data_IF_061176949596
#
_entry.id   IF_061176949596
#
_cell.length_a   1.000
_cell.length_b   1.000
_cell.length_c   1.000
_cell.angle_alpha   90.00
_cell.angle_beta   90.00
_cell.angle_gamma   90.00
#
_symmetry.space_group_name_H-M   'P 1'
#
loop_
_entity.id
_entity.type
_entity.pdbx_description
1 polymer ?
#
# COMPACT_ATOMS: atom_id res chain seq x y z
N UNK A 1 1.25 -48.38 0.58
CA UNK A 1 2.42 -47.77 0.23
C UNK A 1 4.12 -48.41 -0.27
N UNK A 2 4.62 -49.35 -0.60
CA UNK A 2 6.27 -50.03 -0.57
C UNK A 2 7.10 -48.93 -0.64
N UNK A 3 7.81 -49.28 0.68
CA UNK A 3 8.96 -48.17 0.76
C UNK A 3 10.21 -47.93 -0.14
N UNK A 4 9.98 -47.03 -0.78
CA UNK A 4 10.97 -46.98 -1.96
C UNK A 4 12.40 -47.01 -1.78
N UNK A 5 12.71 -47.08 -0.23
CA UNK A 5 14.52 -46.99 0.31
C UNK A 5 14.14 -47.59 1.22
N UNK A 6 15.52 -48.51 1.60
CA UNK A 6 15.32 -49.46 2.74
C UNK A 6 16.18 -48.28 3.97
N UNK A 7 16.05 -48.96 4.97
CA UNK A 7 16.53 -47.67 6.48
C UNK A 7 18.33 -48.48 5.89
N UNK A 8 18.72 -48.78 5.86
CA UNK A 8 20.33 -49.22 5.31
C UNK A 8 21.05 -47.72 4.59
N UNK A 9 19.92 -48.18 3.48
CA UNK A 9 20.56 -46.90 2.36
C UNK A 9 20.44 -45.50 3.09
N UNK A 10 19.23 -45.04 3.40
CA UNK A 10 19.30 -43.78 3.85
C UNK A 10 20.14 -43.74 4.91
N UNK A 11 20.37 -44.32 6.07
CA UNK A 11 21.20 -44.21 6.83
C UNK A 11 23.45 -44.11 6.12
N UNK A 12 22.63 -45.08 5.28
CA UNK A 12 24.29 -44.60 4.62
C UNK A 12 24.67 -43.22 3.72
N UNK A 13 23.83 -42.62 3.25
CA UNK A 13 23.60 -41.22 2.88
C UNK A 13 23.76 -40.25 3.48
N UNK A 14 23.18 -40.31 4.86
CA UNK A 14 24.16 -39.57 6.07
C UNK A 14 25.47 -39.51 6.68
N UNK A 15 25.78 -40.64 6.80
CA UNK A 15 27.04 -41.03 7.09
C UNK A 15 28.35 -40.89 6.27
N UNK A 16 27.80 -41.05 5.07
CA UNK A 16 29.17 -40.66 3.87
C UNK A 16 29.10 -38.88 4.29
N UNK A 17 27.89 -38.19 4.08
CA UNK A 17 27.76 -37.16 3.84
C UNK A 17 28.57 -36.24 5.20
N UNK A 18 28.20 -36.95 6.68
CA UNK A 18 29.03 -35.99 7.74
C UNK A 18 30.36 -36.60 7.12
N UNK A 19 31.28 -37.67 6.76
CA UNK A 19 32.32 -37.98 6.17
C UNK A 19 32.85 -37.15 5.50
N UNK A 20 32.33 -36.37 4.42
CA UNK A 20 32.47 -35.69 3.26
C UNK A 20 32.95 -34.09 3.84
N UNK A 21 31.68 -34.16 5.01
CA UNK A 21 31.56 -32.41 5.27
C UNK A 21 32.93 -32.38 6.48
N UNK A 22 33.10 -32.98 7.21
CA UNK A 22 33.56 -33.53 8.48
C UNK A 22 32.89 -32.39 9.76
N UNK A 23 31.55 -32.58 9.65
CA UNK A 23 30.77 -32.27 10.47
C UNK A 23 28.88 -32.86 10.04
N UNK A 24 27.90 -32.98 11.21
CA UNK A 24 26.70 -33.00 10.96
C UNK A 24 25.93 -32.44 9.75
N UNK A 25 25.50 -33.02 9.12
CA UNK A 25 24.91 -32.67 7.68
C UNK A 25 23.49 -31.97 7.94
N UNK A 26 23.31 -30.76 7.33
CA UNK A 26 22.17 -30.30 7.19
C UNK A 26 20.77 -31.33 6.43
N UNK A 27 19.68 -30.91 6.44
CA UNK A 27 18.86 -31.39 5.76
C UNK A 27 18.65 -31.81 4.17
N UNK A 28 19.00 -30.39 3.81
CA UNK A 28 19.52 -30.16 2.41
C UNK A 28 20.28 -30.51 1.60
N UNK A 29 21.19 -30.61 2.46
CA UNK A 29 22.85 -31.12 1.71
C UNK A 29 23.24 -32.64 1.97
N UNK A 30 21.73 -33.66 1.75
CA UNK A 30 21.22 -35.19 1.50
C UNK A 30 19.76 -34.77 0.60
N UNK A 31 19.79 -33.49 -0.11
CA UNK A 31 18.81 -33.95 -0.90
C UNK A 31 18.83 -34.89 -1.95
N UNK A 32 17.79 -35.60 -2.95
CA UNK A 32 16.02 -35.67 -2.17
C UNK A 32 15.91 -36.57 -0.94
N UNK A 33 16.61 -37.42 -0.33
CA UNK A 33 16.49 -37.91 0.95
C UNK A 33 16.33 -37.24 1.98
N UNK A 34 16.95 -36.14 2.28
CA UNK A 34 16.08 -35.28 3.44
C UNK A 34 15.41 -35.65 4.56
N UNK A 35 14.41 -35.72 3.60
CA UNK A 35 12.75 -35.51 3.99
C UNK A 35 12.07 -37.27 4.59
N UNK A 36 12.94 -37.95 3.71
CA UNK A 36 12.65 -39.82 4.07
C UNK A 36 13.37 -39.91 5.41
N UNK A 37 14.40 -39.11 5.51
CA UNK A 37 15.26 -39.69 6.43
C UNK A 37 14.98 -38.87 7.68
N UNK A 38 14.14 -37.61 7.71
CA UNK A 38 13.93 -37.18 8.93
C UNK A 38 12.45 -37.86 9.06
N UNK A 39 11.85 -38.62 8.21
CA UNK A 39 10.16 -39.37 8.47
C UNK A 39 10.76 -40.08 9.63
N UNK A 40 11.04 -41.44 8.63
CA UNK A 40 11.79 -42.62 9.28
C UNK A 40 12.48 -42.65 10.94
N UNK A 41 13.53 -41.79 10.33
CA UNK A 41 14.58 -41.73 11.73
C UNK A 41 14.42 -40.67 13.04
N UNK A 42 12.75 -39.55 12.79
CA UNK A 42 13.11 -38.13 13.06
C UNK A 42 11.69 -38.22 13.78
N UNK A 43 10.81 -38.60 13.15
CA UNK A 43 9.37 -38.36 13.60
C UNK A 43 8.61 -37.08 12.51
N UNK A 44 9.46 -36.70 11.82
CA UNK A 44 9.85 -35.57 10.55
C UNK A 44 10.89 -34.82 11.14
N UNK A 45 11.80 -34.78 12.09
CA UNK A 45 12.09 -33.77 12.50
C UNK A 45 13.84 -33.85 12.58
N UNK A 46 14.55 -33.33 11.63
CA UNK A 46 15.71 -33.89 11.16
C UNK A 46 17.07 -33.94 12.50
N UNK A 47 17.18 -32.86 13.48
CA UNK A 47 17.73 -33.41 14.82
C UNK A 47 17.39 -34.20 15.68
N UNK A 48 16.33 -34.92 15.45
CA UNK A 48 15.57 -36.11 15.74
C UNK A 48 16.57 -37.32 15.33
N UNK A 49 15.96 -37.18 14.16
CA UNK A 49 16.99 -38.19 13.35
C UNK A 49 18.41 -38.25 13.18
N UNK A 50 19.54 -37.30 13.50
CA UNK A 50 20.26 -37.15 13.40
C UNK A 50 21.04 -37.92 15.17
N UNK A 51 20.11 -37.81 16.13
CA UNK A 51 20.51 -37.73 17.47
C UNK A 51 19.71 -39.53 16.88
N UNK A 52 18.84 -40.16 16.47
CA UNK A 52 18.59 -41.71 16.57
C UNK A 52 19.87 -42.29 15.88
N UNK A 53 20.30 -41.55 14.85
CA UNK A 53 21.62 -42.03 13.98
C UNK A 53 22.45 -42.33 15.01
N UNK A 54 22.89 -41.57 15.98
CA UNK A 54 24.41 -41.47 16.64
C UNK A 54 24.96 -40.11 16.33
N UNK A 55 24.04 -39.48 15.29
CA UNK A 55 25.23 -37.95 15.12
C UNK A 55 24.63 -36.91 16.16
N UNK A 56 25.81 -35.93 16.12
CA UNK A 56 25.43 -34.70 16.82
C UNK A 56 24.72 -34.05 16.20
N UNK A 57 23.65 -33.67 16.97
CA UNK A 57 22.52 -32.83 16.55
C UNK A 57 22.90 -31.07 16.15
N UNK A 58 22.38 -30.65 14.89
CA UNK A 58 22.86 -29.52 14.68
C UNK A 58 22.04 -28.45 15.55
N UNK A 59 22.68 -27.83 16.46
CA UNK A 59 21.94 -26.97 17.78
C UNK A 59 22.40 -26.15 16.89
N UNK A 60 21.65 -24.93 16.84
CA UNK A 60 22.23 -23.29 16.64
C UNK A 60 22.87 -23.26 17.60
N UNK A 61 24.04 -22.30 16.97
CA UNK A 61 25.12 -21.94 18.15
C UNK A 61 24.37 -20.90 18.94
N UNK A 62 24.02 -21.37 20.03
CA UNK A 62 23.77 -20.64 21.25
C UNK A 62 24.91 -19.21 22.09
N UNK A 63 24.53 -18.04 21.54
CA UNK A 63 25.96 -17.25 22.16
C UNK A 63 25.01 -16.65 23.62
N UNK A 64 25.88 -16.72 24.73
CA UNK A 64 25.77 -15.41 25.60
C UNK A 64 26.08 -14.25 25.36
N UNK A 65 25.82 -13.39 26.29
CA UNK A 65 25.45 -11.67 25.97
C UNK A 65 27.12 -11.32 25.83
N UNK A 66 28.10 -12.16 26.35
CA UNK A 66 29.56 -12.00 26.80
C UNK A 66 30.24 -12.47 25.49
N UNK A 67 29.72 -13.62 25.09
CA UNK A 67 30.78 -14.19 23.70
C UNK A 67 30.55 -13.14 22.58
N UNK A 68 28.90 -12.33 22.48
CA UNK A 68 28.61 -11.41 21.24
C UNK A 68 29.74 -10.40 21.65
N UNK A 69 29.53 -9.83 22.76
CA UNK A 69 30.61 -8.89 23.15
C UNK A 69 31.67 -8.87 22.82
N UNK A 70 32.55 -10.15 23.23
CA UNK A 70 33.77 -10.62 23.00
C UNK A 70 34.36 -10.27 21.43
N UNK A 71 33.68 -11.13 20.77
CA UNK A 71 33.54 -11.31 19.19
C UNK A 71 33.37 -10.15 18.34
N UNK A 72 32.71 -9.14 18.96
CA UNK A 72 32.51 -7.62 18.48
C UNK A 72 33.50 -6.83 18.94
N UNK A 73 34.21 -6.94 19.96
CA UNK A 73 35.42 -5.98 20.11
C UNK A 73 36.36 -6.78 19.60
N UNK A 74 36.59 -7.89 19.42
CA UNK A 74 38.12 -8.43 19.18
C UNK A 74 37.77 -8.51 17.52
N UNK A 75 36.84 -8.24 16.49
CA UNK A 75 36.43 -7.77 15.11
C UNK A 75 36.74 -6.07 15.04
N UNK A 76 36.21 -5.49 16.18
CA UNK A 76 36.36 -4.20 15.81
C UNK A 76 37.64 -4.08 16.28
N UNK A 77 38.51 -4.59 16.79
CA UNK A 77 39.96 -4.70 17.13
C UNK A 77 40.79 -4.45 16.12
N UNK A 78 40.25 -6.18 15.74
CA UNK A 78 41.25 -6.45 14.25
C UNK A 78 40.70 -4.96 13.40
N UNK A 79 39.87 -4.69 12.62
CA UNK A 79 39.50 -4.36 11.82
C UNK A 79 39.45 -3.11 11.80
N UNK A 80 39.56 -2.02 12.84
CA UNK A 80 39.77 -0.42 13.23
C UNK A 80 38.28 -0.21 12.39
N UNK A 81 36.92 -0.65 11.98
CA UNK A 81 35.56 -0.47 11.42
C UNK A 81 35.21 -0.20 12.41
N UNK A 82 33.98 0.06 12.06
CA UNK A 82 32.60 0.07 13.15
C UNK A 82 31.60 -0.77 12.39
N UNK A 83 31.13 -2.06 12.93
CA UNK A 83 30.96 -2.47 12.16
C UNK A 83 29.10 -2.85 11.66
N UNK A 84 29.10 -2.77 10.67
CA UNK A 84 27.59 -2.58 9.76
C UNK A 84 26.74 -3.92 10.00
N UNK A 85 25.58 -3.57 9.59
CA UNK A 85 24.83 -5.02 9.84
C UNK A 85 25.21 -5.96 8.24
N UNK A 86 25.47 -5.21 7.55
CA UNK A 86 26.20 -5.86 5.63
C UNK A 86 27.19 -6.61 6.08
N UNK A 87 28.07 -6.19 7.06
CA UNK A 87 29.78 -6.61 6.98
C UNK A 87 29.44 -8.02 8.49
N UNK A 88 28.77 -7.90 8.84
CA UNK A 88 28.37 -9.20 10.00
C UNK A 88 27.25 -10.00 9.69
N UNK A 89 26.79 -9.74 8.66
CA UNK A 89 25.37 -10.95 7.64
C UNK A 89 26.26 -11.63 6.76
N UNK A 90 27.21 -11.03 5.84
CA UNK A 90 27.64 -11.46 4.95
C UNK A 90 28.78 -12.61 5.31
N UNK A 91 29.53 -12.52 6.70
CA UNK A 91 30.03 -13.23 7.34
C UNK A 91 30.24 -14.55 7.84
N UNK A 92 30.49 -15.70 6.85
CA UNK A 92 29.75 -16.75 7.24
C UNK A 92 30.01 -16.95 8.86
N UNK A 93 31.50 -16.53 9.26
CA UNK A 93 31.85 -17.13 10.66
C UNK A 93 32.11 -15.92 11.73
N UNK A 94 31.08 -15.26 11.81
CA UNK A 94 30.22 -14.04 12.34
C UNK A 94 29.02 -14.65 12.98
N UNK A 95 28.37 -14.21 14.10
CA UNK A 95 27.12 -14.18 14.77
C UNK A 95 26.49 -13.13 13.99
N UNK A 96 25.25 -14.07 13.45
CA UNK A 96 23.88 -12.61 12.98
C UNK A 96 23.48 -11.61 13.42
N UNK A 97 23.49 -10.43 12.54
CA UNK A 97 23.10 -8.83 13.84
C UNK A 97 21.45 -9.38 14.08
N UNK A 98 20.84 -10.33 13.86
CA UNK A 98 19.91 -10.72 14.79
C UNK A 98 20.02 -11.48 16.22
N UNK A 99 21.15 -12.22 15.59
CA UNK A 99 21.71 -12.75 16.90
C UNK A 99 21.53 -11.96 18.22
N UNK A 100 22.10 -10.77 17.94
CA UNK A 100 22.57 -9.94 18.78
C UNK A 100 21.41 -9.09 19.12
N UNK A 101 20.17 -9.14 18.69
CA UNK A 101 19.31 -7.88 18.60
C UNK A 101 18.31 -8.90 19.82
N UNK A 102 18.31 -10.26 19.11
CA UNK A 102 17.43 -10.57 20.04
C UNK A 102 18.00 -11.43 21.48
N UNK A 103 19.04 -10.78 22.02
CA UNK A 103 19.62 -11.17 23.24
C UNK A 103 20.30 -9.89 23.73
N UNK A 104 20.36 -9.07 23.17
CA UNK A 104 20.51 -7.61 23.94
C UNK A 104 18.82 -6.98 23.90
N UNK A 105 17.72 -7.16 23.09
CA UNK A 105 16.96 -6.49 23.48
C UNK A 105 16.84 -5.17 22.73
N UNK A 106 17.63 -4.72 21.50
CA UNK A 106 18.09 -3.28 20.79
C UNK A 106 18.43 -3.62 19.52
N UNK A 107 18.51 -2.44 18.82
CA UNK A 107 18.43 -2.48 17.60
C UNK A 107 20.02 -2.65 17.25
N UNK A 108 20.47 -2.72 16.11
CA UNK A 108 21.97 -3.01 15.79
C UNK A 108 22.69 -2.20 16.13
N UNK A 109 21.97 -0.79 15.45
CA UNK A 109 23.16 0.70 15.83
C UNK A 109 23.81 0.75 17.64
N UNK A 110 22.52 0.50 18.56
CA UNK A 110 22.17 0.79 20.01
C UNK A 110 22.90 -0.65 20.46
N UNK A 111 23.02 -1.68 19.71
CA UNK A 111 24.23 -2.85 20.64
C UNK A 111 25.92 -2.30 20.19
N UNK A 112 25.97 -1.99 18.99
CA UNK A 112 27.01 -1.46 18.36
C UNK A 112 27.57 -0.63 19.45
N UNK A 113 26.84 0.64 19.28
CA UNK A 113 27.47 1.67 20.41
C UNK A 113 27.39 1.51 21.51
N UNK A 114 26.43 0.27 22.59
CA UNK A 114 26.33 -0.17 23.81
C UNK A 114 27.77 -0.96 23.36
N UNK A 115 28.13 -1.62 22.78
CA UNK A 115 29.10 -2.56 23.47
C UNK A 115 30.72 -2.56 23.02
N UNK A 116 30.85 -0.95 22.29
CA UNK A 116 31.88 -0.73 21.76
C UNK A 116 32.52 0.86 22.74
N UNK A 117 31.53 1.55 22.82
CA UNK A 117 31.30 2.89 23.16
C UNK A 117 31.59 3.51 22.38
N UNK A 118 30.83 3.79 20.77
CA UNK A 118 31.12 4.30 19.83
C UNK A 118 30.24 4.87 19.17
N UNK A 119 29.69 6.18 18.47
CA UNK A 119 28.48 6.62 17.95
C UNK A 119 28.69 5.63 16.27
N UNK A 120 27.65 5.24 16.11
CA UNK A 120 27.27 4.70 14.74
C UNK A 120 27.11 5.81 13.67
N UNK A 121 26.59 6.72 14.07
CA UNK A 121 26.50 7.58 13.33
C UNK A 121 28.31 8.92 12.64
N UNK A 122 29.26 8.41 13.34
CA UNK A 122 30.64 8.66 12.87
C UNK A 122 31.25 7.69 12.40
N UNK A 123 30.66 6.36 11.73
CA UNK A 123 31.03 5.50 10.73
C UNK A 123 31.50 6.57 9.58
N UNK A 124 32.98 6.07 9.37
CA UNK A 124 33.16 7.30 8.16
C UNK A 124 32.46 6.24 7.18
N UNK A 125 32.21 7.25 6.05
CA UNK A 125 31.92 6.83 4.50
C UNK A 125 32.79 6.59 3.67
N UNK A 126 32.87 5.51 2.56
CA UNK A 126 33.52 5.58 1.65
C UNK A 126 33.91 6.80 1.22
N UNK A 127 33.37 7.95 0.62
CA UNK A 127 32.62 9.21 0.41
C UNK A 127 33.78 10.45 0.72
N UNK A 128 34.10 9.85 2.34
CA UNK A 128 34.29 11.12 3.23
C UNK A 128 36.34 11.56 3.10
N UNK A 129 36.70 10.96 1.81
CA UNK A 129 37.91 10.79 1.43
C UNK A 129 37.98 11.93 0.48
N UNK A 130 37.07 12.15 -0.54
CA UNK A 130 36.59 12.76 -1.57
C UNK A 130 37.12 14.12 -1.24
N UNK A 131 37.46 14.84 -2.06
CA UNK A 131 37.14 16.40 -1.75
C UNK A 131 35.94 17.03 -2.76
N UNK A 132 35.26 18.45 -2.16
CA UNK A 132 34.11 18.57 -2.42
C UNK A 132 34.00 18.76 -3.45
N UNK A 133 34.69 19.34 -4.60
CA UNK A 133 35.31 19.78 -5.73
C UNK A 133 34.48 18.18 -6.85
N UNK A 134 35.49 17.07 -5.92
CA UNK A 134 35.32 15.95 -6.79
C UNK A 134 34.05 15.38 -6.30
N UNK A 135 33.43 15.38 -5.54
CA UNK A 135 32.31 15.01 -5.19
C UNK A 135 30.95 15.50 -5.66
N UNK A 136 30.68 17.25 -6.10
CA UNK A 136 30.14 17.37 -7.05
C UNK A 136 30.28 17.75 -8.48
N UNK A 137 31.85 17.09 -8.73
CA UNK A 137 31.91 16.61 -10.06
C UNK A 137 31.31 15.08 -10.72
N UNK A 138 31.33 14.03 -9.89
CA UNK A 138 30.85 13.05 -10.16
C UNK A 138 29.48 12.86 -10.00
N UNK A 139 29.06 13.99 -9.08
CA UNK A 139 27.35 14.24 -8.95
C UNK A 139 27.27 14.73 -10.53
N UNK A 140 27.68 15.67 -11.13
CA UNK A 140 27.39 16.24 -12.29
C UNK A 140 27.35 15.06 -13.24
N UNK A 141 28.00 14.77 -13.49
CA UNK A 141 28.66 13.67 -14.54
C UNK A 141 27.25 12.50 -14.61
N UNK A 142 26.96 11.96 -13.35
CA UNK A 142 26.25 10.97 -12.91
C UNK A 142 24.45 11.25 -13.47
N UNK A 143 24.49 12.84 -12.98
CA UNK A 143 23.07 13.50 -13.28
C UNK A 143 22.69 13.67 -14.80
N UNK A 144 23.61 13.96 -15.70
CA UNK A 144 23.74 14.23 -16.95
C UNK A 144 23.15 13.26 -17.72
N UNK A 145 24.35 11.87 -17.40
CA UNK A 145 24.14 11.10 -18.06
C UNK A 145 22.70 9.97 -17.67
N UNK A 146 22.41 10.36 -16.54
CA UNK A 146 20.78 9.45 -16.21
C UNK A 146 19.72 10.66 -16.67
N UNK A 147 19.76 12.19 -16.41
CA UNK A 147 18.65 12.96 -16.77
C UNK A 147 17.98 12.54 -16.28
N UNK A 148 17.98 12.68 -14.86
CA UNK A 148 16.62 12.01 -14.28
C UNK A 148 15.57 13.33 -13.86
N UNK A 149 14.47 13.06 -13.90
CA UNK A 149 13.17 13.67 -13.80
C UNK A 149 13.01 14.02 -11.99
N UNK A 150 13.28 13.35 -11.51
CA UNK A 150 13.29 13.52 -10.07
C UNK A 150 14.77 12.90 -8.93
N UNK A 151 14.69 13.70 -7.77
CA UNK A 151 15.62 12.82 -6.94
C UNK A 151 15.07 11.58 -6.40
N UNK A 152 13.80 11.18 -6.55
CA UNK A 152 13.67 9.44 -6.20
C UNK A 152 14.12 8.79 -7.70
N UNK A 153 14.37 8.76 -9.02
CA UNK A 153 14.63 8.62 -10.09
C UNK A 153 15.87 8.25 -10.21
N UNK A 154 16.90 9.42 -9.85
CA UNK A 154 18.36 9.54 -9.76
C UNK A 154 18.82 8.58 -8.50
N UNK A 155 18.07 8.37 -7.25
CA UNK A 155 18.29 7.61 -6.46
C UNK A 155 18.36 5.73 -7.19
N UNK A 156 17.22 5.53 -7.59
CA UNK A 156 16.96 4.39 -8.42
C UNK A 156 18.47 4.10 -9.35
N UNK A 157 18.74 5.25 -10.18
CA UNK A 157 19.26 4.45 -11.70
C UNK A 157 20.48 5.25 -11.32
N UNK A 158 21.32 6.21 -10.36
CA UNK A 158 22.67 5.93 -9.93
C UNK A 158 23.46 4.75 -9.78
N UNK A 159 24.58 4.68 -10.56
CA UNK A 159 25.53 3.74 -10.14
C UNK A 159 26.31 3.38 -8.51
N UNK A 160 26.62 2.44 -8.34
CA UNK A 160 26.86 1.81 -6.65
C UNK A 160 27.64 2.79 -6.31
N UNK A 161 28.49 3.43 -6.91
CA UNK A 161 29.99 4.20 -6.60
C UNK A 161 29.24 5.99 -6.47
N UNK A 162 28.27 6.17 -6.67
CA UNK A 162 28.07 7.26 -6.39
C UNK A 162 27.06 7.84 -5.45
N UNK A 163 27.43 9.18 -4.29
CA UNK A 163 27.04 8.86 -2.83
C UNK A 163 25.16 9.16 -3.16
N UNK A 164 24.65 9.15 -2.33
CA UNK A 164 23.26 9.30 -2.10
C UNK A 164 23.14 10.63 -1.86
N UNK A 165 21.68 10.73 -2.49
CA UNK A 165 21.38 12.26 -2.41
C UNK A 165 21.03 12.91 -0.94
N UNK A 166 21.13 11.45 0.32
CA UNK A 166 21.22 11.90 1.44
C UNK A 166 22.73 12.21 2.19
N UNK A 167 23.57 11.51 1.73
CA UNK A 167 25.12 11.81 2.27
C UNK A 167 25.60 13.17 1.28
N UNK A 168 25.19 14.22 -0.01
CA UNK A 168 25.47 15.43 -0.44
C UNK A 168 24.59 16.07 0.43
N UNK A 169 23.68 16.18 0.98
CA UNK A 169 22.84 16.69 1.83
C UNK A 169 23.20 16.89 3.31
N UNK A 170 23.89 16.00 3.78
CA UNK A 170 24.59 16.00 4.66
C UNK A 170 25.89 16.57 5.10
N UNK A 171 26.87 16.66 3.94
CA UNK A 171 27.86 17.59 3.49
C UNK A 171 27.77 18.39 3.26
N UNK A 172 26.72 19.07 2.37
CA UNK A 172 27.07 20.34 2.19
C UNK A 172 26.01 21.31 2.21
N UNK A 173 24.68 20.69 3.26
CA UNK A 173 23.95 21.38 3.73
C UNK A 173 22.96 22.25 2.57
N UNK A 174 23.00 21.33 1.55
CA UNK A 174 22.14 21.60 0.44
C UNK A 174 20.34 20.69 0.42
N UNK A 175 19.65 21.71 0.05
CA UNK A 175 18.81 20.44 -0.78
C UNK A 175 19.20 20.38 -2.39
N UNK A 176 17.60 19.27 -2.68
CA UNK A 176 18.00 18.81 -4.23
C UNK A 176 18.63 20.37 -5.76
N UNK A 177 17.99 21.44 -5.42
CA UNK A 177 17.76 22.11 -6.43
C UNK A 177 19.47 23.21 -5.75
N UNK A 178 20.06 23.38 -5.14
CA UNK A 178 20.89 23.96 -4.15
C UNK A 178 22.03 23.31 -4.76
N UNK A 179 22.45 22.03 -4.39
CA UNK A 179 23.19 21.28 -5.00
C UNK A 179 23.41 20.87 -6.68
N UNK A 180 22.40 20.78 -7.52
CA UNK A 180 22.35 21.07 -8.78
C UNK A 180 23.12 22.67 -8.77
N UNK A 181 22.60 23.41 -8.64
CA UNK A 181 23.13 24.97 -8.59
C UNK A 181 24.90 24.97 -7.94
N UNK A 182 25.19 24.21 -7.16
CA UNK A 182 26.12 24.44 -6.61
C UNK A 182 27.35 23.08 -7.40
N UNK A 183 26.66 22.34 -8.42
CA UNK A 183 27.78 21.61 -8.98
C UNK A 183 27.41 22.56 -10.62
N UNK A 184 27.08 23.07 -10.73
CA UNK A 184 26.73 23.78 -12.15
C UNK A 184 26.22 23.67 -13.04
N UNK A 185 25.01 23.01 -12.36
CA UNK A 185 23.82 22.18 -13.58
C UNK A 185 22.86 23.30 -13.31
N UNK A 186 22.83 23.95 -14.18
CA UNK A 186 22.12 25.03 -14.94
C UNK A 186 20.87 24.81 -15.75
N UNK A 187 20.56 23.52 -15.66
CA UNK A 187 18.84 23.07 -15.86
C UNK A 187 18.12 22.84 -15.22
N UNK A 188 17.85 24.26 -14.49
CA UNK A 188 16.99 24.32 -12.90
C UNK A 188 15.55 24.04 -13.84
N UNK A 189 14.94 22.37 -13.90
CA UNK A 189 13.57 21.96 -14.10
C UNK A 189 13.03 22.32 -13.02
N UNK A 190 12.42 23.78 -12.26
CA UNK A 190 11.67 23.75 -11.07
C UNK A 190 11.35 25.43 -11.80
N UNK A 191 11.17 25.84 -12.80
CA UNK A 191 9.94 26.46 -12.95
C UNK A 191 8.59 26.04 -13.49
N UNK A 192 7.31 26.43 -12.03
CA UNK A 192 6.45 26.02 -12.74
C UNK A 192 6.32 26.19 -14.14
N UNK A 193 5.97 24.90 -15.09
CA UNK A 193 5.28 25.39 -16.51
C UNK A 193 4.23 26.53 -16.24
N UNK A 194 4.29 27.40 -17.05
CA UNK A 194 3.61 28.63 -17.57
C UNK A 194 2.44 28.34 -18.08
N UNK A 195 1.07 29.03 -17.72
CA UNK A 195 0.09 28.90 -18.29
C UNK A 195 0.02 28.28 -19.89
N UNK A 196 0.86 28.91 -20.66
CA UNK A 196 1.36 28.82 -22.17
C UNK A 196 1.73 27.40 -22.29
N UNK A 197 2.54 26.70 -21.53
CA UNK A 197 3.08 25.68 -21.86
C UNK A 197 2.13 24.25 -21.23
N UNK A 198 1.40 24.71 -20.12
CA UNK A 198 0.15 23.81 -19.68
C UNK A 198 -0.84 23.32 -21.25
N UNK A 199 -1.17 24.58 -21.70
CA UNK A 199 -2.29 24.38 -22.78
C UNK A 199 -1.21 24.04 -24.11
N UNK A 200 -0.60 24.04 -24.18
CA UNK A 200 0.47 23.93 -25.06
C UNK A 200 0.65 21.73 -25.09
N UNK A 201 0.70 21.18 -23.83
CA UNK A 201 1.09 20.04 -23.66
C UNK A 201 -0.48 19.57 -23.13
N UNK A 202 -1.28 20.04 -22.99
CA UNK A 202 -2.60 19.42 -23.35
C UNK A 202 -3.23 19.37 -24.48
N UNK A 203 -3.42 20.85 -25.65
CA UNK A 203 -2.96 20.48 -27.11
C UNK A 203 -2.24 19.65 -27.49
N UNK A 204 -1.23 19.45 -27.69
CA UNK A 204 -0.57 18.23 -28.34
C UNK A 204 -1.29 16.94 -27.89
N UNK A 205 -1.44 16.16 -26.44
CA UNK A 205 -2.16 15.30 -26.35
C UNK A 205 -3.59 14.82 -26.94
N UNK A 206 -4.55 15.81 -26.74
CA UNK A 206 -5.66 16.07 -27.82
C UNK A 206 -5.21 15.87 -29.08
N UNK A 207 -4.32 16.18 -29.42
CA UNK A 207 -4.23 16.48 -31.66
C UNK A 207 -3.56 15.07 -31.75
N UNK A 208 -2.64 14.60 -30.76
CA UNK A 208 -1.83 13.10 -31.15
C UNK A 208 -3.21 12.38 -30.81
N UNK A 209 -4.41 12.55 -30.24
CA UNK A 209 -5.53 11.06 -29.97
C UNK A 209 -6.56 11.64 -31.28
N UNK A 210 -6.70 12.54 -31.78
CA UNK A 210 -7.58 13.28 -32.57
C UNK A 210 -9.05 13.19 -31.93
N UNK A 211 -9.07 13.30 -30.20
CA UNK A 211 -10.02 13.26 -29.67
C UNK A 211 -9.71 14.27 -28.26
N UNK A 212 -10.89 14.40 -27.50
CA UNK A 212 -10.59 14.70 -26.15
C UNK A 212 -10.76 13.56 -25.32
N UNK A 213 -9.38 12.98 -24.67
CA UNK A 213 -9.68 12.14 -23.95
C UNK A 213 -10.12 12.28 -22.39
N UNK A 214 -10.85 11.63 -21.27
CA UNK A 214 -11.51 11.97 -20.26
C UNK A 214 -9.92 11.73 -19.54
N UNK A 215 -10.48 12.48 -18.25
CA UNK A 215 -9.31 13.18 -16.94
C UNK A 215 -8.22 12.01 -17.07
N UNK A 216 -9.12 10.45 -16.52
CA UNK A 216 -8.08 9.46 -16.06
C UNK A 216 -7.45 8.70 -17.49
N UNK A 217 -8.05 8.93 -18.88
CA UNK A 217 -7.21 8.58 -19.92
C UNK A 217 -5.98 9.37 -20.32
N UNK A 218 -5.95 11.28 -19.87
CA UNK A 218 -5.11 12.05 -19.76
C UNK A 218 -4.02 11.84 -18.79
N UNK A 219 -4.08 11.36 -17.52
CA UNK A 219 -3.45 11.21 -16.73
C UNK A 219 -2.59 9.38 -16.86
N UNK A 220 -2.89 8.90 -17.39
CA UNK A 220 -2.22 7.78 -18.19
C UNK A 220 -1.38 7.75 -19.35
N UNK A 221 -1.69 9.05 -19.60
CA UNK A 221 -0.77 9.33 -20.86
C UNK A 221 0.58 10.81 -20.51
N UNK A 222 -0.35 11.41 -20.33
CA UNK A 222 0.48 12.69 -19.74
C UNK A 222 1.31 13.01 -18.45
N UNK A 223 0.70 13.48 -17.64
CA UNK A 223 0.72 13.84 -16.32
C UNK A 223 -0.60 14.17 -15.52
N UNK A 224 -0.67 13.88 -14.47
CA UNK A 224 -1.69 14.04 -12.80
C UNK A 224 -2.15 15.72 -13.50
N UNK A 225 -3.67 15.42 -13.84
CA UNK A 225 -4.60 16.77 -13.26
C UNK A 225 -3.88 18.13 -12.68
N UNK A 226 -3.84 17.39 -11.42
CA UNK A 226 -3.29 17.74 -9.72
C UNK A 226 -1.93 19.32 -10.37
N UNK A 227 -1.11 18.49 -11.56
CA UNK A 227 0.17 19.13 -11.82
C UNK A 227 -0.29 20.88 -12.63
N UNK A 228 -1.10 20.80 -13.14
CA UNK A 228 -1.98 22.10 -13.83
C UNK A 228 -2.93 22.68 -13.06
N UNK A 229 -3.41 22.15 -12.05
CA UNK A 229 -4.86 22.72 -11.66
C UNK A 229 -4.62 24.03 -10.87
N UNK A 230 -3.22 24.58 -9.92
CA UNK A 230 -3.15 25.32 -9.44
C UNK A 230 -2.91 26.78 -10.85
N UNK A 231 -2.69 26.57 -11.87
CA UNK A 231 -2.68 27.77 -13.20
C UNK A 231 -4.20 27.47 -13.98
N UNK A 232 -4.35 26.03 -14.87
CA UNK A 232 -5.50 26.52 -15.00
C UNK A 232 -7.09 25.95 -14.64
N UNK A 233 -6.95 25.86 -13.27
CA UNK A 233 -8.15 24.96 -12.43
C UNK A 233 -8.23 24.05 -13.27
N UNK A 234 -9.29 22.97 -12.83
CA UNK A 234 -9.86 21.31 -13.25
C UNK A 234 -9.41 21.33 -14.89
N UNK A 235 -9.68 20.14 -15.12
CA UNK A 235 -9.67 19.79 -16.55
C UNK A 235 -10.20 19.85 -17.57
N UNK A 236 -11.22 20.62 -17.13
CA UNK A 236 -12.59 21.17 -17.95
C UNK A 236 -12.44 22.46 -18.47
N UNK A 237 -11.70 23.76 -16.97
CA UNK A 237 -10.96 24.26 -17.48
C UNK A 237 -10.34 24.45 -18.36
N UNK A 238 -9.26 23.77 -18.50
CA UNK A 238 -8.16 23.20 -19.37
C UNK A 238 -8.53 22.99 -20.42
N UNK A 239 -9.22 22.67 -20.96
CA UNK A 239 -9.73 22.42 -21.98
C UNK A 239 -10.21 23.70 -22.48
N UNK A 240 -11.44 24.23 -21.66
CA UNK A 240 -11.63 25.80 -22.43
C UNK A 240 -10.55 26.34 -22.94
N UNK A 241 -9.61 26.42 -22.37
CA UNK A 241 -8.01 27.61 -22.31
C UNK A 241 -7.79 27.32 -23.78
N UNK A 242 -7.82 25.96 -24.14
CA UNK A 242 -7.24 25.20 -25.26
C UNK A 242 -8.41 25.70 -26.79
N UNK A 243 -9.38 26.00 -26.69
CA UNK A 243 -10.63 26.47 -27.35
C UNK A 243 -11.51 25.22 -27.58
N UNK A 244 -11.61 24.26 -26.83
CA UNK A 244 -12.33 22.97 -26.54
C UNK A 244 -13.86 23.03 -25.85
N UNK A 245 -14.87 22.83 -26.06
CA UNK A 245 -16.04 22.54 -25.23
C UNK A 245 -16.02 20.92 -24.19
N UNK A 246 -15.77 21.47 -23.16
CA UNK A 246 -15.77 20.13 -22.33
C UNK A 246 -17.25 18.96 -22.01
N UNK A 247 -17.30 17.81 -22.34
CA UNK A 247 -18.09 17.39 -22.84
C UNK A 247 -18.87 16.63 -21.46
N UNK A 248 -18.87 17.44 -20.46
CA UNK A 248 -19.58 17.29 -18.92
C UNK A 248 -19.12 18.59 -18.16
N UNK A 249 -20.46 19.50 -17.82
CA UNK A 249 -20.72 20.17 -16.76
C UNK A 249 -19.94 20.03 -15.74
N UNK A 250 -19.27 21.17 -14.97
CA UNK A 250 -19.08 20.58 -13.70
C UNK A 250 -19.66 20.97 -12.50
N UNK A 251 -19.43 20.20 -11.62
CA UNK A 251 -20.91 20.40 -10.63
C UNK A 251 -20.64 21.90 -10.29
N UNK A 252 -21.93 22.59 -10.03
CA UNK A 252 -22.16 24.21 -9.68
C UNK A 252 -21.32 24.17 -8.63
N UNK A 253 -20.77 24.95 -7.50
CA UNK A 253 -20.05 25.37 -6.96
C UNK A 253 -21.31 26.29 -5.80
N UNK A 254 -21.63 25.35 -4.71
CA UNK A 254 -22.96 26.17 -4.03
C UNK A 254 -22.15 26.28 -2.58
N UNK A 255 -22.24 27.99 -2.81
CA UNK A 255 -21.95 28.74 -1.84
C UNK A 255 -22.77 28.90 -0.58
N UNK A 256 -23.84 28.31 -0.81
CA UNK A 256 -24.90 28.40 0.27
C UNK A 256 -25.09 27.33 0.99
N UNK A 257 -25.37 28.12 2.40
CA UNK A 257 -24.70 26.56 3.58
C UNK A 257 -26.05 25.79 3.70
N UNK A 258 -25.71 25.29 4.30
CA UNK A 258 -27.29 23.93 4.84
C UNK A 258 -28.50 24.49 4.68
N UNK A 259 -28.89 25.28 5.67
CA UNK A 259 -29.81 25.85 6.21
C UNK A 259 -30.25 26.91 5.21
N UNK A 260 -29.77 27.68 4.68
CA UNK A 260 -29.85 28.38 3.32
C UNK A 260 -30.45 27.61 2.47
N UNK A 261 -29.55 26.38 1.62
CA UNK A 261 -30.39 25.06 1.34
C UNK A 261 -31.74 24.49 1.63
N UNK A 262 -31.90 24.21 2.66
CA UNK A 262 -33.18 23.85 3.12
C UNK A 262 -34.00 25.17 3.03
N UNK A 263 -33.86 26.37 3.08
CA UNK A 263 -35.01 27.29 3.17
C UNK A 263 -34.97 27.30 1.27
N UNK A 264 -34.17 27.16 0.55
CA UNK A 264 -34.53 27.10 -0.90
C UNK A 264 -35.58 26.10 -1.28
N UNK A 265 -35.48 24.79 -0.61
CA UNK A 265 -36.15 23.68 -0.89
C UNK A 265 -37.56 23.91 -0.20
N UNK A 266 -37.63 24.57 0.85
CA UNK A 266 -39.05 24.25 1.33
C UNK A 266 -39.81 25.16 0.62
N UNK A 267 -38.92 26.70 -0.01
CA UNK A 267 -39.46 27.78 -1.19
C UNK A 267 -40.00 26.84 -2.07
N UNK A 268 -39.13 26.20 -2.56
CA UNK A 268 -39.54 25.46 -3.92
C UNK A 268 -40.92 24.19 -3.70
N UNK A 269 -40.87 23.58 -2.54
CA UNK A 269 -41.84 22.90 -2.62
C UNK A 269 -43.34 23.44 -1.86
N UNK A 270 -43.26 25.06 -1.57
CA UNK A 270 -44.28 25.64 -0.70
C UNK A 270 -44.90 26.07 -2.47
N UNK A 271 -44.44 26.43 -3.82
CA UNK A 271 -44.93 26.94 -4.55
C UNK A 271 -45.13 25.09 -5.77
N UNK A 272 -44.99 24.35 -5.36
CA UNK A 272 -45.50 22.91 -5.79
C UNK A 272 -46.80 22.67 -5.24
N UNK A 273 -47.05 23.19 -3.83
CA UNK A 273 -48.33 22.66 -3.52
C UNK A 273 -47.38 21.23 -2.14
N UNK A 274 -46.76 20.97 -2.47
CA UNK A 274 -45.74 19.56 -2.13
C UNK A 274 -44.18 18.90 -2.08
N UNK A 275 -44.00 18.01 -1.30
CA UNK A 275 -42.66 17.66 -1.53
C UNK A 275 -41.85 17.66 -2.89
N UNK A 276 -41.00 18.37 -3.03
CA UNK A 276 -40.31 18.36 -4.38
C UNK A 276 -39.49 17.23 -4.74
N UNK A 277 -39.86 16.45 -5.55
CA UNK A 277 -39.19 15.00 -6.24
C UNK A 277 -37.80 15.32 -6.60
N UNK A 278 -37.01 14.02 -7.11
CA UNK A 278 -35.42 14.58 -7.36
C UNK A 278 -35.31 14.75 -9.06
N UNK A 279 -36.30 14.42 -10.07
CA UNK A 279 -36.55 15.02 -10.77
C UNK A 279 -37.24 16.48 -11.56
N UNK A 280 -38.23 16.96 -10.21
CA UNK A 280 -38.50 18.04 -10.52
C UNK A 280 -37.22 19.71 -9.93
N UNK A 281 -36.35 18.45 -9.14
CA UNK A 281 -35.37 19.65 -8.81
C UNK A 281 -34.23 19.58 -10.24
N UNK A 282 -33.66 18.29 -10.81
CA UNK A 282 -33.22 18.16 -11.71
C UNK A 282 -33.34 19.12 -13.16
N UNK A 283 -35.22 19.43 -13.35
CA UNK A 283 -35.67 19.61 -14.51
C UNK A 283 -35.37 21.40 -14.57
N UNK A 284 -35.66 21.78 -13.11
CA UNK A 284 -36.15 23.18 -12.70
C UNK A 284 -34.55 24.24 -12.57
N UNK A 285 -35.22 25.41 -13.47
CA UNK A 285 -33.86 26.36 -13.72
C UNK A 285 -34.10 27.26 -11.84
N UNK A 286 -35.12 27.60 -11.31
CA UNK A 286 -35.44 28.57 -10.33
C UNK A 286 -34.98 27.89 -8.65
N UNK A 287 -34.17 26.29 -9.01
CA UNK A 287 -33.70 25.92 -7.90
C UNK A 287 -32.42 24.44 -8.12
N UNK A 288 -31.71 24.31 -7.43
CA UNK A 288 -30.34 23.69 -7.39
C UNK A 288 -31.07 22.08 -7.63
N UNK A 289 -30.28 20.97 -8.64
CA UNK A 289 -30.63 19.37 -8.70
C UNK A 289 -30.60 18.99 -7.87
N UNK A 290 -30.97 18.18 -7.41
CA UNK A 290 -31.10 17.10 -6.51
C UNK A 290 -30.19 16.28 -5.85
N UNK A 291 -28.69 16.67 -6.40
CA UNK A 291 -27.46 16.17 -5.82
C UNK A 291 -27.20 17.32 -5.11
N UNK A 292 -26.98 18.16 -5.49
CA UNK A 292 -26.78 19.60 -4.46
C UNK A 292 -27.58 19.20 -3.09
N UNK A 293 -28.43 18.94 -3.11
CA UNK A 293 -29.28 18.18 -1.50
C UNK A 293 -28.58 17.75 -1.14
N UNK A 294 -28.64 16.33 -2.14
CA UNK A 294 -28.16 14.74 -1.42
C UNK A 294 -26.88 14.96 -0.78
N UNK A 295 -25.61 15.78 -1.70
CA UNK A 295 -24.23 15.78 -0.85
C UNK A 295 -24.56 16.33 1.04
N UNK A 296 -25.55 17.18 0.90
CA UNK A 296 -25.28 18.33 2.42
C UNK A 296 -26.41 17.18 3.38
N UNK A 297 -27.06 16.73 2.84
CA UNK A 297 -28.58 16.05 3.76
C UNK A 297 -28.61 14.49 3.86
N UNK A 298 -27.20 13.91 2.93
CA UNK A 298 -27.19 12.81 2.79
C UNK A 298 -28.47 11.81 2.24
N UNK A 299 -29.08 12.21 2.04
CA UNK A 299 -30.70 11.68 1.01
C UNK A 299 -31.46 12.75 0.50
N UNK A 300 -32.21 12.58 -0.44
CA UNK A 300 -33.67 13.22 -0.21
C UNK A 300 -34.77 12.92 0.43
N UNK A 301 -34.69 11.83 1.19
CA UNK A 301 -35.70 11.25 2.09
C UNK A 301 -35.18 12.06 3.00
N UNK A 302 -33.73 12.29 3.81
CA UNK A 302 -33.80 13.14 5.12
C UNK A 302 -33.79 14.83 4.88
N UNK A 303 -33.30 15.39 3.46
CA UNK A 303 -33.78 16.37 3.32
C UNK A 303 -35.48 16.53 2.78
N UNK A 304 -36.31 15.76 2.92
CA UNK A 304 -37.74 15.92 2.96
C UNK A 304 -38.14 15.56 4.65
N UNK A 305 -37.78 14.57 5.00
CA UNK A 305 -38.05 14.66 6.53
C UNK A 305 -37.74 16.11 7.49
N UNK A 306 -36.48 16.73 7.34
CA UNK A 306 -36.40 17.93 7.52
C UNK A 306 -37.27 19.18 7.17
N UNK A 307 -37.39 19.02 5.37
CA UNK A 307 -38.50 19.99 5.33
C UNK A 307 -39.98 20.14 5.84
N UNK A 308 -40.12 18.74 5.75
CA UNK A 308 -41.50 18.19 6.11
C UNK A 308 -41.81 18.33 7.86
N UNK A 309 -40.81 18.74 9.04
CA UNK A 309 -40.96 19.61 9.76
C UNK A 309 -41.65 20.95 9.98
N UNK A 310 -41.33 21.56 9.35
CA UNK A 310 -41.62 22.90 8.61
C UNK A 310 -43.07 22.85 7.62
N UNK A 311 -43.53 22.26 6.80
CA UNK A 311 -44.15 22.51 5.85
C UNK A 311 -45.58 21.47 6.36
N UNK A 312 -45.10 20.64 7.26
CA UNK A 312 -46.33 20.03 7.64
C UNK A 312 -47.70 19.54 6.55
N UNK A 313 -46.94 19.17 4.97
CA UNK A 313 -47.26 18.57 4.38
C UNK A 313 -48.21 16.99 4.92
N UNK A 314 -49.48 16.73 4.09
CA UNK A 314 -49.85 15.30 4.30
C UNK A 314 -48.87 14.32 3.30
N UNK A 315 -48.11 13.59 3.75
CA UNK A 315 -47.65 12.98 3.20
C UNK A 315 -47.40 11.25 4.08
N UNK A 316 -47.60 10.44 2.75
CA UNK A 316 -47.03 9.09 3.13
C UNK A 316 -45.82 8.94 2.80
N UNK A 317 -44.98 9.06 4.20
CA UNK A 317 -43.76 9.36 4.25
C UNK A 317 -43.71 7.40 4.75
N UNK A 318 -44.37 6.81 4.28
CA UNK A 318 -44.30 5.48 4.32
C UNK A 318 -43.17 4.96 2.79
N UNK A 319 -41.57 5.07 3.69
CA UNK A 319 -40.68 3.84 3.15
C UNK A 319 -41.47 3.07 3.08
N UNK A 320 -42.11 2.00 1.67
CA UNK A 320 -42.40 0.52 1.52
C UNK A 320 -41.09 0.06 1.40
N UNK A 321 -40.42 -0.32 2.93
CA UNK A 321 -39.28 -0.57 2.81
C UNK A 321 -39.03 -1.66 2.10
N UNK A 322 -38.83 -1.87 0.91
CA UNK A 322 -38.98 -3.29 0.07
C UNK A 322 -38.16 -4.45 0.80
N UNK A 323 -37.31 -3.91 1.64
CA UNK A 323 -36.05 -5.38 2.37
C UNK A 323 -36.40 -4.76 3.67
N UNK A 324 -36.37 -4.98 4.64
CA UNK A 324 -36.10 -5.40 6.25
C UNK A 324 -35.16 -6.53 6.66
N UNK A 325 -34.33 -5.98 7.60
CA UNK A 325 -33.28 -6.74 7.66
C UNK A 325 -34.00 -8.06 8.04
N UNK A 326 -34.88 -8.66 8.51
CA UNK A 326 -35.53 -9.65 8.67
C UNK A 326 -36.08 -10.51 7.51
N UNK A 327 -36.40 -9.77 6.45
CA UNK A 327 -37.21 -10.00 5.04
C UNK A 327 -35.44 -10.64 4.61
N UNK A 328 -34.28 -9.85 4.62
CA UNK A 328 -33.28 -10.51 4.14
C UNK A 328 -32.56 -11.35 4.24
N UNK A 329 -32.99 -11.34 6.01
CA UNK A 329 -32.11 -12.65 6.61
C UNK A 329 -32.97 -14.07 6.12
N UNK A 330 -34.64 -14.13 5.93
CA UNK A 330 -35.14 -15.10 5.92
C UNK A 330 -34.78 -15.49 4.34
N UNK A 331 -34.53 -14.56 3.48
CA UNK A 331 -34.34 -14.60 2.06
C UNK A 331 -32.86 -15.75 2.09
N UNK A 332 -32.37 -15.25 2.99
CA UNK A 332 -30.81 -15.63 2.74
C UNK A 332 -30.69 -17.03 3.10
N UNK A 333 -31.44 -17.45 4.35
CA UNK A 333 -31.66 -18.94 4.98
C UNK A 333 -32.17 -19.61 4.15
N UNK A 334 -33.11 -19.37 3.19
CA UNK A 334 -34.30 -20.38 2.24
C UNK A 334 -32.58 -20.26 1.08
N UNK A 335 -32.10 -19.81 0.78
CA UNK A 335 -30.83 -20.18 -0.27
C UNK A 335 -29.53 -20.84 0.12
N UNK A 336 -29.28 -20.35 1.70
CA UNK A 336 -29.02 -21.15 2.16
C UNK A 336 -28.70 -22.58 2.25
N UNK A 337 -30.45 -22.93 2.62
CA UNK A 337 -31.32 -24.12 2.76
C UNK A 337 -30.86 -25.06 1.48
N UNK A 338 -31.17 -24.21 0.36
CA UNK A 338 -31.13 -24.54 -1.60
C UNK A 338 -29.98 -25.07 -1.33
N UNK A 339 -28.67 -24.49 -1.26
CA UNK A 339 -27.42 -24.63 -1.87
C UNK A 339 -26.59 -25.89 -0.83
N UNK A 340 -27.51 -25.55 0.25
CA UNK A 340 -26.37 -26.13 1.46
C UNK A 340 -24.97 -25.93 2.29
N UNK A 341 -25.07 -24.06 1.58
CA UNK A 341 -23.51 -23.54 1.74
C UNK A 341 -24.01 -21.96 1.80
N UNK A 342 -22.62 -21.11 2.16
CA UNK A 342 -22.86 -20.40 1.44
C UNK A 342 -22.58 -19.67 0.56
N UNK A 343 -23.32 -18.89 0.01
CA UNK A 343 -23.72 -18.03 -1.77
C UNK A 343 -22.21 -17.29 -1.40
N UNK A 344 -21.44 -17.21 -3.09
CA UNK A 344 -20.42 -16.36 -3.24
C UNK A 344 -20.97 -15.36 -3.42
N UNK A 345 -20.26 -13.63 -3.15
CA UNK A 345 -20.54 -12.86 -3.43
C UNK A 345 -21.24 -12.26 -5.21
N UNK A 346 -21.01 -13.53 -6.04
CA UNK A 346 -21.34 -13.33 -7.43
C UNK A 346 -22.55 -13.69 -7.38
N UNK A 347 -22.92 -15.10 -6.85
CA UNK A 347 -23.86 -15.54 -6.66
C UNK A 347 -25.02 -14.93 -5.88
N UNK A 348 -25.04 -14.01 -4.94
CA UNK A 348 -25.77 -13.57 -4.47
C UNK A 348 -26.38 -12.39 -5.36
N UNK A 349 -25.22 -11.70 -6.38
CA UNK A 349 -25.69 -10.75 -6.94
C UNK A 349 -26.25 -11.37 -8.34
N UNK A 350 -26.39 -12.15 -8.40
CA UNK A 350 -27.26 -12.85 -9.66
C UNK A 350 -28.71 -13.25 -9.59
N UNK A 351 -28.74 -13.70 -8.03
CA UNK A 351 -29.95 -14.43 -7.64
C UNK A 351 -31.14 -13.23 -7.71
N UNK A 352 -32.01 -12.70 -8.51
CA UNK A 352 -33.28 -11.96 -8.51
C UNK A 352 -33.88 -12.44 -7.31
N UNK A 353 -33.53 -13.33 -6.53
CA UNK A 353 -34.63 -13.21 -5.68
C UNK A 353 -34.05 -12.30 -4.19
N UNK A 354 -32.98 -12.24 -4.27
CA UNK A 354 -31.85 -11.28 -3.34
C UNK A 354 -31.68 -10.20 -3.48
N UNK A 355 -31.45 -9.05 -2.84
CA UNK A 355 -31.47 -7.72 -3.12
C UNK A 355 -29.71 -7.81 -2.94
N UNK A 356 -29.14 -6.36 -3.69
CA UNK A 356 -27.91 -6.49 -4.12
C UNK A 356 -27.23 -6.45 -2.88
N UNK A 357 -25.87 -6.76 -2.92
CA UNK A 357 -25.05 -6.82 -1.55
C UNK A 357 -24.53 -5.67 -1.54
N UNK A 358 -24.65 -4.48 -1.47
CA UNK A 358 -24.61 -3.13 -1.12
C UNK A 358 -26.23 -2.92 -0.11
N UNK A 359 -27.06 -3.21 -0.48
CA UNK A 359 -28.37 -3.49 0.25
C UNK A 359 -28.20 -3.81 1.32
N UNK A 360 -27.81 -5.61 0.94
CA UNK A 360 -27.71 -6.53 2.24
C UNK A 360 -26.91 -5.83 3.41
N UNK A 361 -25.77 -5.44 3.00
CA UNK A 361 -24.15 -4.84 4.15
C UNK A 361 -24.82 -3.67 4.70
N UNK A 362 -25.56 -2.47 3.59
CA UNK A 362 -26.11 -1.84 4.58
C UNK A 362 -27.21 -1.65 5.41
N UNK A 363 -28.11 -2.76 5.47
CA UNK A 363 -29.13 -3.26 6.31
C UNK A 363 -29.01 -4.13 7.49
N UNK A 364 -27.35 -4.51 7.54
CA UNK A 364 -26.50 -5.28 8.79
C UNK A 364 -25.71 -4.47 8.76
N UNK A 365 -25.51 -3.09 8.45
CA UNK A 365 -24.56 -2.50 9.32
C UNK A 365 -23.30 -2.66 9.33
N UNK A 366 -22.75 -3.61 8.36
CA UNK A 366 -21.39 -3.86 8.37
C UNK A 366 -20.55 -4.21 7.01
N UNK A 367 -19.79 -4.14 6.88
CA UNK A 367 -18.18 -3.94 5.20
C UNK A 367 -18.71 -5.81 4.78
N UNK A 368 -18.81 -6.63 5.68
CA UNK A 368 -18.23 -7.36 5.65
C UNK A 368 -19.62 -8.73 5.34
N UNK A 369 -19.41 -9.78 4.39
CA UNK A 369 -20.47 -10.22 3.51
C UNK A 369 -20.52 -11.83 4.45
N UNK A 370 -19.56 -11.78 5.05
CA UNK A 370 -18.85 -13.06 5.98
C UNK A 370 -19.86 -12.95 7.45
N UNK A 371 -19.74 -11.28 7.85
CA UNK A 371 -20.79 -11.12 9.16
C UNK A 371 -22.02 -11.55 8.98
N UNK A 372 -22.74 -11.13 7.70
CA UNK A 372 -23.92 -11.21 7.44
C UNK A 372 -23.92 -12.98 7.59
N UNK A 373 -23.48 -13.74 6.73
CA UNK A 373 -23.40 -15.40 6.52
C UNK A 373 -23.44 -15.94 8.08
N UNK A 374 -22.59 -15.28 9.15
CA UNK A 374 -22.49 -15.96 11.14
C UNK A 374 -23.92 -15.47 11.36
N UNK A 375 -24.58 -13.90 10.63
CA UNK A 375 -25.99 -14.31 11.78
C UNK A 375 -27.08 -15.38 10.58
N UNK A 376 -26.77 -15.48 9.88
CA UNK A 376 -27.33 -16.86 9.02
C UNK A 376 -27.35 -17.68 9.45
N UNK A 377 -26.40 -18.45 9.77
CA UNK A 377 -25.89 -19.11 10.08
C UNK A 377 -26.31 -19.77 11.82
N UNK A 378 -26.09 -18.51 12.85
CA UNK A 378 -26.78 -18.92 13.90
C UNK A 378 -28.02 -19.17 14.56
N UNK A 379 -28.95 -18.08 13.38
CA UNK A 379 -30.62 -18.62 13.38
C UNK A 379 -31.02 -19.60 12.87
N UNK A 380 -29.99 -20.45 12.04
CA UNK A 380 -29.91 -21.88 11.40
C UNK A 380 -29.47 -23.23 12.44
N UNK A 381 -28.86 -22.67 13.37
CA UNK A 381 -28.09 -23.77 14.08
C UNK A 381 -29.14 -23.52 15.41
N UNK A 382 -30.00 -22.64 15.68
CA UNK A 382 -31.77 -22.21 16.56
C UNK A 382 -32.64 -23.12 16.53
N UNK A 383 -33.27 -23.58 15.09
CA UNK A 383 -33.88 -24.22 14.52
C UNK A 383 -33.86 -26.18 14.47
#
# INVERSE_FOLDING_TARGET
>A
MKNKYTDEYLKTIVLNKQKELGRTPKRREVSPHGSAIAQRFGEGKWNKALSKLGLEVNIPKSYTKNELIKIMKDWYKEKKIIPSVNTFSNNKNLPDPKTYREKFKMKWSEVVEYILDVKTSERPSPYDEYTDEYLLKIFKEEYYKINPISKAQFGKEKSSNIPSFTYYRNRFNKTWNELKKLAGIHEIINERRTKEEWIKIIKDVVDDLGYIPSSNKFEEICCSTKSFEPVLGNYNNALKEIGFEPPNESPAIVEVDTKKLLEIYIEFSKKLGRLASNGELDNSKDVYNADVFIIRFGSMYALKKEANKILKFDIDLQNKEKYTREKILNLLIQEYKVYNRRLTNKEVNINKNLPSISTILRKFTTTKMSVVWYYVEQFINEE
#
